data_IF_941008529555
#
_entry.id   IF_941008529555
#
_cell.length_a   1.000
_cell.length_b   1.000
_cell.length_c   1.000
_cell.angle_alpha   90.00
_cell.angle_beta   90.00
_cell.angle_gamma   90.00
#
_symmetry.space_group_name_H-M   'P 1'
#
loop_
_entity.id
_entity.type
_entity.pdbx_description
1 polymer ?
2 non-polymer ?
3 non-polymer ?
4 non-polymer ?
5 non-polymer ?
6 water ?
#
# COMPACT_ATOMS: atom_id res chain seq x y z
N UNK A 3 11.83 -1.78 32.15
CA UNK A 3 12.51 -0.94 31.18
C UNK A 3 11.71 0.33 30.88
N UNK A 4 12.36 1.27 30.21
CA UNK A 4 11.72 2.50 29.78
C UNK A 4 10.85 2.31 28.54
N UNK A 5 10.48 1.07 28.20
CA UNK A 5 9.86 0.83 26.90
C UNK A 5 8.40 1.28 26.91
N UNK A 6 7.92 1.65 25.72
CA UNK A 6 6.57 2.21 25.60
C UNK A 6 5.48 1.14 25.67
N UNK A 7 5.74 -0.07 25.18
CA UNK A 7 4.77 -1.16 25.25
C UNK A 7 4.88 -1.87 26.59
N UNK A 8 3.73 -2.10 27.24
CA UNK A 8 3.79 -2.84 28.50
C UNK A 8 4.01 -4.33 28.29
N UNK A 9 3.70 -4.85 27.11
CA UNK A 9 4.10 -6.20 26.73
C UNK A 9 4.14 -6.28 25.22
N UNK A 10 4.91 -7.25 24.72
CA UNK A 10 5.17 -7.35 23.28
C UNK A 10 4.14 -8.26 22.61
N UNK A 11 2.90 -7.79 22.63
CA UNK A 11 1.75 -8.53 22.15
C UNK A 11 0.80 -7.56 21.46
N UNK A 12 -0.17 -8.10 20.73
CA UNK A 12 -1.19 -7.25 20.12
C UNK A 12 -1.95 -6.50 21.20
N UNK A 13 -2.21 -7.16 22.34
CA UNK A 13 -2.85 -6.50 23.47
C UNK A 13 -2.01 -5.33 23.97
N UNK A 14 -0.69 -5.50 24.04
CA UNK A 14 0.16 -4.40 24.44
C UNK A 14 0.09 -3.24 23.47
N UNK A 15 0.02 -3.53 22.17
CA UNK A 15 -0.05 -2.46 21.18
C UNK A 15 -1.37 -1.72 21.30
N UNK A 16 -2.47 -2.45 21.51
CA UNK A 16 -3.76 -1.77 21.60
C UNK A 16 -3.83 -0.87 22.83
N UNK A 17 -3.29 -1.33 23.97
CA UNK A 17 -3.26 -0.47 25.15
C UNK A 17 -2.44 0.78 24.89
N UNK A 18 -1.32 0.63 24.17
CA UNK A 18 -0.51 1.79 23.85
C UNK A 18 -1.26 2.74 22.94
N UNK A 19 -1.97 2.20 21.93
CA UNK A 19 -2.72 3.03 21.00
C UNK A 19 -3.76 3.89 21.71
N UNK A 20 -4.38 3.37 22.76
CA UNK A 20 -5.41 4.14 23.44
C UNK A 20 -4.89 4.91 24.64
N UNK A 21 -3.58 4.93 24.85
CA UNK A 21 -2.94 5.81 25.82
C UNK A 21 -2.64 7.17 25.19
N UNK A 22 -2.40 8.16 26.05
CA UNK A 22 -2.10 9.50 25.57
C UNK A 22 -0.75 9.58 24.89
N UNK A 23 0.08 8.55 25.01
CA UNK A 23 1.39 8.57 24.35
C UNK A 23 1.32 8.34 22.85
N UNK A 24 0.22 7.79 22.35
CA UNK A 24 0.14 7.36 20.94
C UNK A 24 -0.86 8.26 20.24
N UNK A 25 -0.35 9.22 19.48
CA UNK A 25 -1.20 10.16 18.76
C UNK A 25 -1.09 10.05 17.25
N UNK A 26 0.04 9.58 16.73
CA UNK A 26 0.33 9.64 15.31
C UNK A 26 0.83 8.29 14.82
N UNK A 27 0.08 7.67 13.91
CA UNK A 27 0.36 6.33 13.42
C UNK A 27 0.75 6.42 11.95
N UNK A 28 1.84 5.76 11.58
CA UNK A 28 2.21 5.58 10.17
C UNK A 28 1.96 4.13 9.81
N UNK A 29 1.21 3.91 8.73
CA UNK A 29 1.01 2.58 8.16
C UNK A 29 1.97 2.39 7.00
N UNK A 30 2.62 1.24 6.95
CA UNK A 30 3.43 0.80 5.82
C UNK A 30 2.79 -0.47 5.30
N UNK A 31 2.33 -0.47 4.05
CA UNK A 31 1.52 -1.58 3.55
C UNK A 31 2.02 -2.06 2.20
N UNK A 32 1.78 -3.34 1.95
CA UNK A 32 2.15 -4.01 0.73
C UNK A 32 1.07 -4.93 0.21
N UNK A 33 1.45 -5.83 -0.70
CA UNK A 33 0.46 -6.60 -1.47
C UNK A 33 -0.41 -7.49 -0.60
N UNK A 34 0.07 -7.84 0.60
CA UNK A 34 -0.70 -8.68 1.50
C UNK A 34 -2.01 -8.06 1.98
N UNK A 35 -2.17 -6.73 1.87
CA UNK A 35 -3.44 -6.14 2.28
C UNK A 35 -4.45 -6.17 1.15
N UNK A 36 -4.07 -6.59 -0.05
CA UNK A 36 -4.98 -6.60 -1.18
C UNK A 36 -5.25 -7.97 -1.76
N UNK A 37 -4.57 -9.02 -1.27
CA UNK A 37 -4.81 -10.34 -1.85
C UNK A 37 -6.23 -10.82 -1.60
N UNK A 38 -6.83 -10.46 -0.46
CA UNK A 38 -8.21 -10.88 -0.23
C UNK A 38 -9.20 -10.11 -1.08
N UNK A 39 -8.76 -9.04 -1.75
CA UNK A 39 -9.58 -8.35 -2.74
C UNK A 39 -9.42 -8.95 -4.13
N UNK A 40 -8.61 -9.99 -4.27
CA UNK A 40 -8.39 -10.59 -5.57
C UNK A 40 -7.32 -9.92 -6.41
N UNK A 41 -6.54 -9.01 -5.83
CA UNK A 41 -5.42 -8.36 -6.51
C UNK A 41 -4.18 -9.24 -6.33
N UNK A 42 -3.50 -9.63 -7.41
CA UNK A 42 -2.33 -10.49 -7.27
C UNK A 42 -1.09 -9.72 -6.84
N UNK A 43 -0.20 -10.42 -6.14
CA UNK A 43 1.10 -9.87 -5.79
C UNK A 43 2.01 -10.03 -7.01
N UNK A 44 2.23 -8.93 -7.72
CA UNK A 44 3.05 -8.95 -8.93
C UNK A 44 4.44 -9.51 -8.69
N UNK A 45 4.91 -9.55 -7.45
CA UNK A 45 6.22 -10.08 -7.11
C UNK A 45 6.17 -11.47 -6.51
N UNK A 46 4.99 -12.08 -6.41
CA UNK A 46 4.97 -13.42 -5.84
C UNK A 46 4.88 -14.47 -6.94
N UNK A 47 5.53 -15.62 -6.76
CA UNK A 47 5.29 -16.72 -7.70
C UNK A 47 3.83 -17.13 -7.61
N UNK A 48 3.30 -17.58 -8.75
CA UNK A 48 1.86 -17.67 -8.99
C UNK A 48 1.25 -16.28 -9.16
N UNK A 56 3.69 -14.33 -22.52
CA UNK A 56 3.78 -15.42 -23.48
C UNK A 56 3.20 -15.01 -24.83
N UNK A 57 1.91 -14.66 -24.84
CA UNK A 57 1.30 -14.13 -26.05
C UNK A 57 1.72 -12.70 -26.34
N UNK A 58 2.51 -12.08 -25.45
CA UNK A 58 2.95 -10.70 -25.61
C UNK A 58 4.29 -10.57 -26.33
N UNK A 59 5.02 -11.68 -26.50
CA UNK A 59 6.14 -11.75 -27.43
C UNK A 59 7.23 -10.71 -27.11
N UNK A 60 7.62 -10.66 -25.84
CA UNK A 60 8.58 -9.67 -25.36
C UNK A 60 10.00 -10.09 -25.75
N UNK A 61 10.88 -9.11 -25.96
CA UNK A 61 12.30 -9.45 -26.19
C UNK A 61 12.94 -10.11 -24.97
N UNK A 62 12.48 -9.76 -23.78
CA UNK A 62 12.85 -10.41 -22.53
C UNK A 62 11.74 -10.18 -21.52
N UNK A 63 11.63 -11.02 -20.49
CA UNK A 63 10.45 -10.93 -19.61
C UNK A 63 10.31 -9.59 -18.89
N UNK A 64 11.42 -9.03 -18.40
CA UNK A 64 11.37 -7.79 -17.62
C UNK A 64 10.97 -6.58 -18.46
N UNK A 65 10.95 -6.70 -19.79
CA UNK A 65 10.68 -5.55 -20.64
C UNK A 65 9.28 -4.99 -20.42
N UNK A 66 8.31 -5.83 -20.07
CA UNK A 66 6.94 -5.37 -19.95
C UNK A 66 6.77 -4.39 -18.80
N UNK A 67 7.75 -4.27 -17.90
CA UNK A 67 7.68 -3.34 -16.79
C UNK A 67 8.77 -2.28 -16.82
N UNK A 68 9.56 -2.21 -17.89
CA UNK A 68 10.62 -1.23 -18.04
C UNK A 68 10.10 -0.05 -18.84
N UNK A 69 10.56 1.15 -18.48
CA UNK A 69 9.98 2.37 -19.04
C UNK A 69 10.40 2.57 -20.49
N UNK A 70 11.69 2.34 -20.79
CA UNK A 70 12.18 2.53 -22.15
C UNK A 70 11.44 1.63 -23.13
N UNK A 71 11.21 0.37 -22.75
CA UNK A 71 10.47 -0.54 -23.63
C UNK A 71 9.01 -0.12 -23.76
N UNK A 72 8.37 0.25 -22.65
CA UNK A 72 6.96 0.65 -22.69
C UNK A 72 6.75 1.79 -23.68
N UNK A 73 7.68 2.74 -23.72
CA UNK A 73 7.50 3.91 -24.55
C UNK A 73 7.59 3.57 -26.03
N UNK A 74 8.35 2.53 -26.37
CA UNK A 74 8.50 2.05 -27.75
C UNK A 74 7.41 1.05 -28.12
N UNK A 75 7.03 0.17 -27.19
CA UNK A 75 6.01 -0.85 -27.45
C UNK A 75 5.09 -0.96 -26.24
N UNK A 76 4.06 -0.11 -26.15
CA UNK A 76 3.17 -0.16 -24.97
C UNK A 76 2.11 -1.24 -25.03
N UNK A 77 1.86 -1.81 -26.21
CA UNK A 77 0.77 -2.78 -26.35
C UNK A 77 0.90 -3.98 -25.42
N UNK A 78 2.07 -4.62 -25.25
CA UNK A 78 2.14 -5.74 -24.29
C UNK A 78 1.71 -5.38 -22.89
N UNK A 79 2.15 -4.23 -22.37
CA UNK A 79 1.75 -3.82 -21.03
C UNK A 79 0.24 -3.65 -20.94
N UNK A 80 -0.38 -3.01 -21.93
CA UNK A 80 -1.81 -2.78 -21.86
C UNK A 80 -2.60 -4.05 -22.14
N UNK A 81 -2.00 -4.99 -22.86
CA UNK A 81 -2.63 -6.30 -23.00
C UNK A 81 -2.58 -7.06 -21.68
N UNK A 82 -1.40 -7.11 -21.05
CA UNK A 82 -1.29 -7.68 -19.73
C UNK A 82 -2.20 -6.97 -18.72
N UNK A 83 -2.38 -5.66 -18.89
CA UNK A 83 -3.23 -4.90 -17.98
C UNK A 83 -4.67 -5.38 -18.05
N UNK A 84 -5.20 -5.57 -19.27
CA UNK A 84 -6.57 -6.05 -19.41
C UNK A 84 -6.71 -7.46 -18.88
N UNK A 85 -5.71 -8.31 -19.11
CA UNK A 85 -5.77 -9.69 -18.64
C UNK A 85 -5.84 -9.75 -17.11
N UNK A 86 -4.92 -9.05 -16.44
CA UNK A 86 -4.89 -9.02 -14.99
C UNK A 86 -5.78 -7.94 -14.39
N UNK A 87 -6.59 -7.26 -15.21
CA UNK A 87 -7.45 -6.20 -14.70
C UNK A 87 -8.52 -6.78 -13.78
N UNK A 88 -8.63 -6.30 -12.55
CA UNK A 88 -9.58 -6.90 -11.60
C UNK A 88 -11.02 -6.65 -12.03
N UNK A 89 -11.87 -7.65 -11.84
CA UNK A 89 -13.27 -7.53 -12.19
C UNK A 89 -14.06 -6.59 -11.31
N UNK A 90 -13.49 -6.12 -10.21
CA UNK A 90 -14.14 -5.24 -9.25
C UNK A 90 -13.05 -4.73 -8.32
N UNK A 91 -13.19 -3.48 -7.88
CA UNK A 91 -12.23 -2.89 -6.94
C UNK A 91 -12.90 -2.72 -5.59
N UNK A 92 -12.78 -3.73 -4.74
CA UNK A 92 -13.39 -3.73 -3.42
C UNK A 92 -12.30 -3.76 -2.36
N UNK A 93 -12.03 -2.66 -1.66
CA UNK A 93 -10.99 -2.67 -0.63
C UNK A 93 -11.32 -3.66 0.48
N UNK A 94 -10.27 -4.07 1.19
CA UNK A 94 -10.37 -5.09 2.22
C UNK A 94 -10.63 -4.47 3.59
N UNK A 95 -10.90 -5.36 4.55
CA UNK A 95 -11.00 -4.94 5.96
C UNK A 95 -9.79 -4.11 6.36
N UNK A 96 -8.60 -4.50 5.88
CA UNK A 96 -7.39 -3.77 6.21
C UNK A 96 -7.44 -2.34 5.70
N UNK A 97 -7.85 -2.15 4.44
CA UNK A 97 -7.99 -0.79 3.91
C UNK A 97 -8.97 0.03 4.74
N UNK A 98 -10.11 -0.58 5.13
CA UNK A 98 -11.06 0.20 5.92
C UNK A 98 -10.60 0.38 7.35
N UNK A 99 -9.74 -0.50 7.87
CA UNK A 99 -9.14 -0.23 9.17
C UNK A 99 -8.33 1.05 9.13
N UNK A 100 -7.62 1.29 8.02
CA UNK A 100 -6.87 2.55 7.91
C UNK A 100 -7.80 3.74 7.76
N UNK A 101 -8.92 3.59 7.06
CA UNK A 101 -9.91 4.67 7.05
C UNK A 101 -10.41 4.96 8.46
N UNK A 102 -10.63 3.94 9.28
CA UNK A 102 -11.03 4.16 10.67
C UNK A 102 -9.94 4.91 11.45
N UNK A 103 -8.67 4.53 11.27
CA UNK A 103 -7.58 5.28 11.88
C UNK A 103 -7.67 6.75 11.52
N UNK A 104 -7.93 7.05 10.24
CA UNK A 104 -8.11 8.42 9.77
C UNK A 104 -9.28 9.08 10.50
N UNK A 105 -10.42 8.38 10.57
CA UNK A 105 -11.60 8.91 11.24
C UNK A 105 -11.36 9.21 12.72
N UNK A 106 -10.60 8.34 13.38
CA UNK A 106 -10.27 8.45 14.79
C UNK A 106 -9.20 9.51 15.07
N UNK A 107 -8.69 10.17 14.03
CA UNK A 107 -7.68 11.21 14.17
C UNK A 107 -6.29 10.70 14.45
N UNK A 108 -6.00 9.44 14.14
CA UNK A 108 -4.73 8.80 14.47
C UNK A 108 -3.80 8.61 13.28
N UNK A 109 -4.25 8.80 12.05
CA UNK A 109 -3.42 8.45 10.88
C UNK A 109 -2.56 9.63 10.46
N UNK A 110 -1.24 9.50 10.63
CA UNK A 110 -0.34 10.50 10.09
C UNK A 110 -0.12 10.28 8.59
N UNK A 111 0.15 9.04 8.18
CA UNK A 111 0.39 8.77 6.77
C UNK A 111 0.30 7.28 6.52
N UNK A 112 -0.14 6.93 5.32
CA UNK A 112 -0.07 5.56 4.81
C UNK A 112 0.91 5.55 3.64
N UNK A 113 2.02 4.85 3.83
CA UNK A 113 2.98 4.57 2.75
C UNK A 113 2.61 3.23 2.15
N UNK A 114 2.33 3.19 0.85
CA UNK A 114 1.91 1.95 0.23
C UNK A 114 2.82 1.57 -0.91
N UNK A 115 3.11 0.28 -1.00
CA UNK A 115 3.82 -0.32 -2.12
C UNK A 115 2.89 -0.66 -3.27
N UNK A 116 1.59 -0.52 -3.07
CA UNK A 116 0.61 -1.05 -4.02
C UNK A 116 0.18 0.01 -5.02
N UNK A 117 -0.19 -0.46 -6.20
CA UNK A 117 -0.61 0.42 -7.29
C UNK A 117 -2.11 0.30 -7.58
N UNK A 118 -2.84 -0.47 -6.77
CA UNK A 118 -4.19 -0.93 -7.11
C UNK A 118 -5.31 0.05 -6.79
N UNK A 119 -5.02 1.20 -6.18
CA UNK A 119 -5.93 2.31 -5.87
C UNK A 119 -6.86 2.03 -4.70
N UNK A 120 -6.76 0.86 -4.05
CA UNK A 120 -7.77 0.51 -3.05
C UNK A 120 -7.70 1.43 -1.83
N UNK A 121 -6.53 2.00 -1.50
CA UNK A 121 -6.49 2.96 -0.40
C UNK A 121 -7.41 4.14 -0.66
N UNK A 122 -7.42 4.64 -1.92
CA UNK A 122 -8.26 5.78 -2.25
C UNK A 122 -9.74 5.41 -2.27
N UNK A 123 -10.04 4.22 -2.79
CA UNK A 123 -11.44 3.78 -2.80
C UNK A 123 -11.94 3.65 -1.37
N UNK A 124 -11.08 3.21 -0.46
CA UNK A 124 -11.47 3.07 0.94
C UNK A 124 -11.56 4.39 1.67
N UNK A 125 -11.20 5.52 1.05
CA UNK A 125 -11.41 6.81 1.66
C UNK A 125 -10.18 7.50 2.20
N UNK A 126 -8.99 7.00 1.91
CA UNK A 126 -7.79 7.78 2.21
C UNK A 126 -7.58 8.82 1.11
N UNK A 127 -7.23 10.02 1.53
CA UNK A 127 -7.11 11.13 0.60
C UNK A 127 -5.66 11.31 0.20
N UNK A 128 -5.46 12.10 -0.85
CA UNK A 128 -4.10 12.34 -1.36
C UNK A 128 -3.14 12.73 -0.24
N UNK A 129 -3.58 13.61 0.67
CA UNK A 129 -2.68 14.07 1.73
C UNK A 129 -2.29 12.95 2.68
N UNK A 130 -3.15 11.93 2.83
CA UNK A 130 -2.90 10.80 3.71
C UNK A 130 -1.93 9.78 3.13
N UNK A 131 -1.63 9.84 1.84
CA UNK A 131 -1.00 8.73 1.13
C UNK A 131 0.37 9.10 0.60
N UNK A 132 1.27 8.15 0.66
CA UNK A 132 2.49 8.17 -0.15
C UNK A 132 2.45 6.90 -0.98
N UNK A 133 2.10 7.03 -2.26
CA UNK A 133 2.06 5.88 -3.17
C UNK A 133 3.48 5.70 -3.69
N UNK A 134 4.29 4.96 -2.93
CA UNK A 134 5.72 4.93 -3.16
C UNK A 134 6.09 4.33 -4.50
N UNK A 135 5.22 3.47 -5.03
CA UNK A 135 5.46 2.80 -6.31
C UNK A 135 4.52 3.31 -7.39
N UNK A 136 3.90 4.46 -7.17
CA UNK A 136 2.94 5.00 -8.09
C UNK A 136 1.58 4.33 -7.98
N UNK A 137 0.74 4.60 -8.98
CA UNK A 137 -0.64 4.12 -8.93
C UNK A 137 -1.24 4.18 -10.33
N UNK A 138 -2.23 3.32 -10.56
CA UNK A 138 -3.16 3.37 -11.69
C UNK A 138 -4.21 4.46 -11.54
N UNK A 139 -4.25 5.17 -10.41
CA UNK A 139 -5.39 6.06 -10.11
C UNK A 139 -5.45 7.23 -11.07
N UNK A 140 -4.30 7.68 -11.54
CA UNK A 140 -4.20 8.73 -12.54
C UNK A 140 -3.17 8.29 -13.56
N UNK A 141 -3.28 8.86 -14.75
CA UNK A 141 -2.36 8.61 -15.86
C UNK A 141 -2.03 9.95 -16.49
N UNK A 142 -0.88 10.00 -17.16
CA UNK A 142 -0.48 11.24 -17.80
C UNK A 142 0.06 10.98 -19.18
N UNK A 143 -0.28 11.89 -20.09
CA UNK A 143 0.47 12.04 -21.33
C UNK A 143 1.96 12.07 -21.04
N UNK A 144 2.72 11.30 -21.81
CA UNK A 144 4.17 11.21 -21.57
C UNK A 144 4.97 12.37 -22.14
N UNK A 145 4.35 13.26 -22.93
CA UNK A 145 5.08 14.40 -23.50
C UNK A 145 5.31 15.45 -22.42
N UNK A 146 6.57 15.82 -22.20
CA UNK A 146 6.92 16.71 -21.10
C UNK A 146 6.25 18.08 -21.24
N UNK A 147 6.01 18.52 -22.47
CA UNK A 147 5.38 19.83 -22.69
C UNK A 147 3.87 19.79 -22.57
N UNK A 148 3.28 18.62 -22.32
CA UNK A 148 1.83 18.47 -22.28
C UNK A 148 1.39 17.94 -20.93
N UNK A 149 1.64 16.66 -20.64
CA UNK A 149 1.36 16.05 -19.34
C UNK A 149 -0.12 16.13 -18.98
N UNK A 150 -1.00 16.09 -19.98
CA UNK A 150 -2.43 15.99 -19.72
C UNK A 150 -2.73 14.79 -18.82
N UNK A 151 -3.55 15.03 -17.79
CA UNK A 151 -3.90 13.99 -16.82
C UNK A 151 -5.22 13.31 -17.20
N UNK A 152 -5.26 11.98 -17.07
CA UNK A 152 -6.46 11.23 -17.36
C UNK A 152 -6.83 10.35 -16.17
N UNK A 153 -8.12 10.24 -15.87
CA UNK A 153 -8.56 9.43 -14.73
C UNK A 153 -8.63 7.95 -15.11
N UNK A 154 -8.76 7.12 -14.07
CA UNK A 154 -8.77 5.67 -14.25
C UNK A 154 -9.92 5.21 -15.15
N UNK A 155 -11.08 5.88 -15.08
CA UNK A 155 -12.20 5.47 -15.94
C UNK A 155 -11.86 5.62 -17.41
N UNK A 156 -11.13 6.69 -17.77
CA UNK A 156 -10.72 6.87 -19.16
C UNK A 156 -9.74 5.79 -19.60
N UNK A 157 -8.79 5.44 -18.73
CA UNK A 157 -7.78 4.43 -19.08
C UNK A 157 -8.40 3.05 -19.19
N UNK A 158 -9.31 2.68 -18.28
CA UNK A 158 -9.95 1.38 -18.35
C UNK A 158 -10.68 1.18 -19.67
N UNK A 159 -11.39 2.22 -20.13
CA UNK A 159 -12.10 2.13 -21.41
C UNK A 159 -11.13 1.86 -22.56
N UNK A 160 -9.95 2.49 -22.54
CA UNK A 160 -8.99 2.27 -23.60
C UNK A 160 -8.40 0.86 -23.53
N UNK A 161 -8.13 0.38 -22.31
CA UNK A 161 -7.54 -0.94 -22.15
C UNK A 161 -8.51 -2.02 -22.57
N UNK A 162 -9.79 -1.87 -22.26
CA UNK A 162 -10.78 -2.89 -22.60
C UNK A 162 -11.10 -2.89 -24.09
N UNK A 163 -11.22 -1.71 -24.70
CA UNK A 163 -11.41 -1.68 -26.15
C UNK A 163 -10.14 -2.00 -26.91
N UNK A 164 -9.04 -2.30 -26.20
CA UNK A 164 -7.75 -2.64 -26.80
C UNK A 164 -7.27 -1.56 -27.76
N UNK A 165 -7.54 -0.31 -27.41
CA UNK A 165 -6.97 0.84 -28.11
C UNK A 165 -5.87 1.41 -27.23
N UNK A 166 -4.66 1.49 -27.78
CA UNK A 166 -3.55 2.08 -27.06
C UNK A 166 -3.90 3.50 -26.66
N UNK A 167 -3.85 3.87 -25.38
CA UNK A 167 -4.30 5.20 -24.96
C UNK A 167 -3.37 6.29 -25.48
N UNK A 168 -3.95 7.27 -26.16
CA UNK A 168 -3.24 8.41 -26.70
C UNK A 168 -3.85 9.70 -26.20
N UNK A 169 -3.02 10.71 -25.99
CA UNK A 169 -3.47 11.98 -25.47
C UNK A 169 -4.36 12.69 -26.49
N UNK A 170 -5.51 13.19 -26.03
CA UNK A 170 -6.40 13.95 -26.90
C UNK A 170 -5.82 15.28 -27.36
N UNK A 171 -4.90 15.85 -26.58
CA UNK A 171 -4.32 17.15 -26.95
C UNK A 171 -3.19 17.00 -27.96
N UNK A 172 -2.31 16.01 -27.79
CA UNK A 172 -1.08 15.95 -28.57
C UNK A 172 -0.80 14.58 -29.18
N UNK A 173 -1.63 13.56 -28.92
CA UNK A 173 -1.54 12.21 -29.49
C UNK A 173 -0.32 11.42 -29.01
N UNK A 174 0.41 11.90 -28.01
CA UNK A 174 1.43 11.06 -27.38
C UNK A 174 0.79 9.93 -26.59
N UNK A 175 1.62 8.95 -26.26
CA UNK A 175 1.19 7.87 -25.36
C UNK A 175 0.78 8.42 -24.00
N UNK A 176 -0.24 7.79 -23.40
CA UNK A 176 -0.65 8.07 -22.03
C UNK A 176 -0.26 6.88 -21.16
N UNK A 177 0.49 7.15 -20.09
CA UNK A 177 1.01 6.10 -19.21
C UNK A 177 0.39 6.20 -17.82
N UNK A 178 -0.04 5.09 -17.23
CA UNK A 178 -0.46 5.16 -15.82
C UNK A 178 0.68 5.61 -14.94
N UNK A 179 0.33 6.30 -13.84
CA UNK A 179 1.33 6.90 -12.95
C UNK A 179 2.02 5.87 -12.06
N UNK A 180 2.26 4.70 -12.59
CA UNK A 180 3.05 3.67 -11.92
C UNK A 180 4.53 3.97 -12.12
N UNK A 181 5.35 3.63 -11.13
CA UNK A 181 6.81 3.71 -11.27
C UNK A 181 7.26 2.48 -12.06
N UNK A 182 7.53 2.66 -13.36
CA UNK A 182 8.14 1.60 -14.14
C UNK A 182 9.61 1.46 -13.74
N UNK A 183 10.18 0.30 -14.05
CA UNK A 183 11.62 0.16 -13.86
C UNK A 183 12.34 1.06 -14.84
N UNK A 184 13.41 1.71 -14.37
CA UNK A 184 14.00 2.80 -15.10
C UNK A 184 13.51 4.18 -14.69
N UNK A 185 12.48 4.26 -13.85
CA UNK A 185 11.97 5.53 -13.33
C UNK A 185 12.28 5.63 -11.85
N UNK A 186 12.43 6.85 -11.37
CA UNK A 186 12.68 7.07 -9.95
C UNK A 186 11.38 7.04 -9.16
N UNK A 187 11.51 6.78 -7.86
CA UNK A 187 10.36 6.88 -6.99
C UNK A 187 9.93 8.35 -6.93
N UNK A 188 8.66 8.61 -6.60
CA UNK A 188 8.21 10.01 -6.57
C UNK A 188 8.95 10.81 -5.51
N UNK A 189 9.19 12.09 -5.81
CA UNK A 189 9.86 12.95 -4.84
C UNK A 189 9.09 13.01 -3.52
N UNK A 190 7.77 12.84 -3.58
CA UNK A 190 6.93 12.81 -2.40
C UNK A 190 7.38 11.75 -1.40
N UNK A 191 7.89 10.63 -1.88
CA UNK A 191 8.33 9.58 -0.96
C UNK A 191 9.44 10.09 -0.06
N UNK A 192 10.42 10.77 -0.65
CA UNK A 192 11.56 11.23 0.14
C UNK A 192 11.21 12.45 0.98
N UNK A 193 10.38 13.36 0.44
CA UNK A 193 10.04 14.55 1.20
C UNK A 193 9.16 14.21 2.40
N UNK A 194 8.19 13.32 2.22
CA UNK A 194 7.35 12.94 3.36
C UNK A 194 8.13 12.15 4.38
N UNK A 195 9.01 11.25 3.93
CA UNK A 195 9.79 10.45 4.88
C UNK A 195 10.61 11.35 5.79
N UNK A 196 11.17 12.44 5.24
CA UNK A 196 12.05 13.30 6.03
C UNK A 196 11.31 14.00 7.16
N UNK A 197 10.01 14.22 6.99
CA UNK A 197 9.19 14.92 7.98
C UNK A 197 8.40 13.96 8.86
N UNK A 198 7.80 12.94 8.26
CA UNK A 198 6.86 12.13 9.00
C UNK A 198 7.53 11.36 10.13
N UNK A 199 8.76 10.91 9.91
CA UNK A 199 9.33 10.01 10.91
C UNK A 199 9.90 10.77 12.09
N UNK A 200 9.92 12.10 12.05
CA UNK A 200 10.16 12.89 13.25
C UNK A 200 8.98 12.86 14.19
N UNK A 201 7.80 12.46 13.70
CA UNK A 201 6.54 12.72 14.38
C UNK A 201 5.78 11.45 14.75
N UNK A 202 6.30 10.29 14.45
CA UNK A 202 5.53 9.06 14.53
C UNK A 202 5.61 8.46 15.94
N UNK A 203 4.46 7.95 16.41
CA UNK A 203 4.35 7.22 17.67
C UNK A 203 4.20 5.71 17.50
N UNK A 204 3.79 5.24 16.33
CA UNK A 204 3.52 3.83 16.11
C UNK A 204 3.68 3.54 14.64
N UNK A 205 4.40 2.49 14.31
CA UNK A 205 4.45 1.97 12.94
C UNK A 205 3.57 0.72 12.86
N UNK A 206 2.63 0.73 11.94
CA UNK A 206 1.79 -0.43 11.62
C UNK A 206 2.23 -0.93 10.26
N UNK A 207 2.91 -2.08 10.23
CA UNK A 207 3.47 -2.65 9.01
C UNK A 207 2.57 -3.82 8.62
N UNK A 208 1.83 -3.69 7.53
CA UNK A 208 0.83 -4.69 7.21
C UNK A 208 1.00 -5.21 5.80
N UNK A 209 1.03 -6.53 5.66
CA UNK A 209 1.02 -7.14 4.34
C UNK A 209 2.23 -6.84 3.48
N UNK A 210 3.38 -6.61 4.09
CA UNK A 210 4.62 -6.49 3.33
C UNK A 210 5.71 -7.31 4.00
N UNK A 211 6.51 -7.98 3.20
CA UNK A 211 7.67 -8.69 3.71
C UNK A 211 8.94 -7.86 3.65
N UNK A 212 8.81 -6.57 3.35
CA UNK A 212 9.91 -5.62 3.47
C UNK A 212 11.12 -6.08 2.67
N UNK A 213 10.87 -6.49 1.42
CA UNK A 213 11.92 -6.96 0.53
C UNK A 213 12.24 -5.99 -0.61
N UNK A 214 11.41 -4.98 -0.83
CA UNK A 214 11.60 -4.02 -1.91
C UNK A 214 12.20 -2.74 -1.34
N UNK A 215 13.33 -2.30 -1.89
CA UNK A 215 13.99 -1.07 -1.46
C UNK A 215 13.70 0.07 -2.43
N UNK A 216 13.73 1.32 -1.99
CA UNK A 216 14.02 1.82 -0.64
C UNK A 216 12.85 1.74 0.35
N UNK A 217 11.69 1.23 -0.06
CA UNK A 217 10.53 1.21 0.84
C UNK A 217 10.84 0.49 2.16
N UNK A 218 11.49 -0.67 2.07
CA UNK A 218 11.76 -1.45 3.27
C UNK A 218 12.58 -0.68 4.29
N UNK A 219 13.47 0.21 3.84
CA UNK A 219 14.29 0.98 4.77
C UNK A 219 13.49 1.95 5.64
N UNK A 220 12.21 2.17 5.34
CA UNK A 220 11.41 3.08 6.17
C UNK A 220 11.35 2.63 7.62
N UNK A 221 11.45 1.33 7.91
CA UNK A 221 11.32 0.92 9.31
C UNK A 221 12.50 1.43 10.14
N UNK A 222 13.68 1.61 9.52
CA UNK A 222 14.85 2.14 10.21
C UNK A 222 14.81 3.64 10.40
N UNK A 223 13.81 4.33 9.85
CA UNK A 223 13.63 5.76 10.03
C UNK A 223 12.82 6.10 11.27
N UNK A 224 12.19 5.11 11.89
CA UNK A 224 11.43 5.38 13.11
C UNK A 224 12.37 5.73 14.25
N UNK A 225 11.97 6.65 15.14
CA UNK A 225 12.69 6.83 16.40
C UNK A 225 12.87 5.49 17.12
N UNK A 226 13.94 5.41 17.90
CA UNK A 226 14.24 4.15 18.59
C UNK A 226 13.13 3.72 19.55
N UNK A 227 12.36 4.65 20.11
CA UNK A 227 11.33 4.24 21.05
C UNK A 227 10.03 3.80 20.38
N UNK A 228 9.83 4.12 19.09
CA UNK A 228 8.55 3.90 18.42
C UNK A 228 8.22 2.42 18.28
N UNK A 229 7.13 1.92 18.88
CA UNK A 229 6.75 0.52 18.64
C UNK A 229 6.40 0.26 17.19
N UNK A 230 6.66 -0.97 16.76
CA UNK A 230 6.45 -1.38 15.38
C UNK A 230 5.72 -2.71 15.40
N UNK A 231 4.50 -2.72 14.88
CA UNK A 231 3.65 -3.91 14.81
C UNK A 231 3.64 -4.43 13.38
N UNK A 232 4.02 -5.68 13.19
CA UNK A 232 3.90 -6.35 11.91
C UNK A 232 2.67 -7.25 11.89
N UNK A 233 1.76 -7.03 10.95
CA UNK A 233 0.63 -7.91 10.67
C UNK A 233 0.89 -8.49 9.30
N UNK A 234 1.18 -9.79 9.22
CA UNK A 234 1.66 -10.37 7.98
C UNK A 234 1.57 -11.88 8.11
N UNK A 235 1.47 -12.57 6.96
CA UNK A 235 1.37 -14.02 7.00
C UNK A 235 2.67 -14.64 7.53
N UNK A 236 3.80 -13.99 7.28
CA UNK A 236 5.10 -14.50 7.70
C UNK A 236 5.85 -13.40 8.44
N UNK A 237 6.70 -13.83 9.38
CA UNK A 237 7.57 -12.88 10.06
C UNK A 237 8.52 -12.27 9.03
N UNK A 238 8.78 -10.97 9.17
CA UNK A 238 9.58 -10.26 8.18
C UNK A 238 10.24 -9.05 8.82
N UNK A 239 11.24 -8.52 8.11
CA UNK A 239 11.90 -7.30 8.52
C UNK A 239 13.05 -7.48 9.48
N UNK A 240 13.34 -8.71 9.89
CA UNK A 240 14.47 -8.95 10.77
C UNK A 240 15.77 -8.80 10.00
N UNK A 241 16.85 -8.53 10.74
CA UNK A 241 18.16 -8.45 10.12
C UNK A 241 18.52 -9.76 9.44
N UNK A 242 19.17 -9.65 8.27
CA UNK A 242 19.47 -10.83 7.48
C UNK A 242 20.79 -11.42 7.94
N UNK A 243 20.83 -12.69 8.36
CA UNK A 243 22.08 -13.26 8.87
C UNK A 243 23.19 -13.25 7.85
N UNK A 244 22.87 -13.04 6.57
CA UNK A 244 23.86 -13.05 5.49
C UNK A 244 24.24 -11.64 5.08
N UNK A 245 23.29 -10.92 4.50
CA UNK A 245 23.50 -9.58 3.93
C UNK A 245 24.30 -8.69 4.87
N UNK A 246 23.78 -8.45 6.07
CA UNK A 246 24.48 -7.66 7.07
C UNK A 246 25.48 -8.48 7.88
N UNK A 254 16.74 -3.27 12.04
CA UNK A 254 15.86 -4.38 11.73
C UNK A 254 14.85 -4.64 12.83
N UNK A 255 13.81 -5.40 12.49
CA UNK A 255 12.84 -5.85 13.48
C UNK A 255 13.48 -6.84 14.43
N UNK A 256 13.26 -6.67 15.74
CA UNK A 256 13.70 -7.63 16.74
C UNK A 256 12.46 -8.04 17.55
N UNK A 257 11.86 -9.16 17.15
CA UNK A 257 10.68 -9.66 17.82
C UNK A 257 11.02 -10.56 19.00
N UNK A 258 12.13 -11.28 18.91
CA UNK A 258 12.28 -12.51 19.68
C UNK A 258 13.52 -12.60 20.56
N UNK A 259 14.47 -11.67 20.47
CA UNK A 259 15.62 -11.82 21.33
C UNK A 259 15.31 -11.30 22.74
N UNK A 260 16.22 -11.61 23.67
CA UNK A 260 16.08 -11.05 25.01
C UNK A 260 16.25 -9.54 25.03
N UNK A 261 16.75 -8.94 23.96
CA UNK A 261 16.87 -7.49 23.84
C UNK A 261 15.65 -6.85 23.22
N UNK A 262 14.68 -7.66 22.76
CA UNK A 262 13.48 -7.12 22.13
C UNK A 262 12.72 -6.23 23.11
N UNK A 263 12.27 -5.08 22.62
CA UNK A 263 11.57 -4.15 23.49
C UNK A 263 10.42 -3.41 22.82
N UNK A 264 10.25 -3.47 21.50
CA UNK A 264 9.25 -2.62 20.88
C UNK A 264 8.59 -3.20 19.62
N UNK A 265 9.05 -4.34 19.13
CA UNK A 265 8.55 -4.90 17.87
C UNK A 265 7.69 -6.12 18.17
N UNK A 266 6.54 -6.21 17.50
CA UNK A 266 5.54 -7.25 17.75
C UNK A 266 5.13 -7.81 16.40
N UNK A 267 5.05 -9.15 16.29
CA UNK A 267 4.60 -9.83 15.09
C UNK A 267 3.28 -10.56 15.35
N UNK A 268 2.26 -10.24 14.57
CA UNK A 268 0.99 -10.96 14.54
C UNK A 268 0.94 -11.67 13.20
N UNK A 269 0.91 -12.99 13.22
CA UNK A 269 1.10 -13.79 12.01
C UNK A 269 -0.23 -14.40 11.60
N UNK A 270 -0.70 -14.01 10.43
CA UNK A 270 -1.96 -14.50 9.90
C UNK A 270 -2.34 -13.65 8.72
N UNK A 271 -3.58 -13.81 8.27
CA UNK A 271 -4.09 -12.97 7.20
C UNK A 271 -4.24 -11.53 7.70
N UNK A 272 -3.91 -10.57 6.83
CA UNK A 272 -3.95 -9.17 7.24
C UNK A 272 -5.35 -8.77 7.71
N UNK A 273 -6.39 -9.22 7.00
CA UNK A 273 -7.76 -8.92 7.40
C UNK A 273 -8.03 -9.39 8.82
N UNK A 274 -7.57 -10.60 9.15
CA UNK A 274 -7.88 -11.14 10.47
C UNK A 274 -7.08 -10.43 11.55
N UNK A 275 -5.87 -9.98 11.23
CA UNK A 275 -5.10 -9.23 12.22
C UNK A 275 -5.71 -7.88 12.49
N UNK A 276 -6.19 -7.21 11.43
CA UNK A 276 -6.84 -5.92 11.64
C UNK A 276 -8.15 -6.08 12.39
N UNK A 277 -8.91 -7.14 12.11
CA UNK A 277 -10.10 -7.42 12.90
C UNK A 277 -9.75 -7.64 14.37
N UNK A 278 -8.68 -8.40 14.63
CA UNK A 278 -8.29 -8.67 16.01
C UNK A 278 -7.88 -7.39 16.73
N UNK A 279 -7.11 -6.53 16.06
CA UNK A 279 -6.72 -5.26 16.67
C UNK A 279 -7.95 -4.37 16.89
N UNK A 280 -8.82 -4.26 15.88
CA UNK A 280 -10.01 -3.44 16.04
C UNK A 280 -10.84 -3.92 17.22
N UNK A 281 -10.96 -5.24 17.38
CA UNK A 281 -11.72 -5.79 18.49
C UNK A 281 -11.15 -5.34 19.83
N UNK A 282 -9.82 -5.45 20.00
CA UNK A 282 -9.19 -4.97 21.23
C UNK A 282 -9.45 -3.49 21.47
N UNK A 283 -9.49 -2.69 20.40
CA UNK A 283 -9.69 -1.26 20.54
C UNK A 283 -11.14 -0.87 20.79
N UNK A 284 -12.07 -1.82 20.74
CA UNK A 284 -13.48 -1.46 20.83
C UNK A 284 -14.07 -0.97 19.53
N UNK A 285 -13.40 -1.24 18.41
CA UNK A 285 -13.80 -0.73 17.09
C UNK A 285 -14.46 -1.79 16.22
N UNK A 286 -14.71 -3.00 16.74
CA UNK A 286 -15.13 -4.06 15.84
C UNK A 286 -16.47 -3.74 15.19
N UNK A 287 -17.44 -3.25 15.95
CA UNK A 287 -18.71 -2.89 15.35
C UNK A 287 -18.55 -1.74 14.35
N UNK A 288 -17.78 -0.71 14.71
CA UNK A 288 -17.56 0.39 13.78
C UNK A 288 -16.94 -0.10 12.48
N UNK A 289 -15.97 -1.01 12.57
CA UNK A 289 -15.28 -1.50 11.38
C UNK A 289 -16.20 -2.38 10.54
N UNK A 290 -16.93 -3.30 11.18
CA UNK A 290 -17.89 -4.12 10.47
C UNK A 290 -18.93 -3.26 9.75
N UNK A 291 -19.46 -2.24 10.44
CA UNK A 291 -20.48 -1.39 9.83
C UNK A 291 -19.92 -0.62 8.64
N UNK A 292 -18.69 -0.11 8.76
CA UNK A 292 -18.06 0.62 7.66
C UNK A 292 -17.83 -0.30 6.46
N UNK A 293 -17.24 -1.47 6.68
CA UNK A 293 -16.93 -2.38 5.58
C UNK A 293 -18.22 -2.85 4.90
N UNK A 294 -19.20 -3.25 5.69
CA UNK A 294 -20.42 -3.77 5.07
C UNK A 294 -21.11 -2.69 4.24
N UNK A 295 -21.10 -1.45 4.73
CA UNK A 295 -21.72 -0.36 3.99
C UNK A 295 -20.97 -0.03 2.71
N UNK A 296 -19.64 0.06 2.78
CA UNK A 296 -18.86 0.38 1.60
C UNK A 296 -18.90 -0.74 0.58
N UNK A 297 -18.79 -2.00 1.05
CA UNK A 297 -18.92 -3.14 0.15
C UNK A 297 -20.29 -3.18 -0.51
N UNK A 298 -21.35 -2.95 0.27
CA UNK A 298 -22.68 -2.90 -0.31
C UNK A 298 -22.75 -1.83 -1.39
N UNK A 299 -22.17 -0.66 -1.12
CA UNK A 299 -22.21 0.42 -2.09
C UNK A 299 -21.47 0.06 -3.36
N UNK A 300 -20.31 -0.60 -3.23
CA UNK A 300 -19.56 -1.03 -4.40
C UNK A 300 -20.34 -2.11 -5.18
N UNK A 301 -20.91 -3.09 -4.47
CA UNK A 301 -21.70 -4.15 -5.10
C UNK A 301 -22.91 -3.59 -5.83
N UNK A 302 -23.40 -2.43 -5.39
CA UNK A 302 -24.63 -1.84 -5.92
C UNK A 302 -24.38 -0.83 -7.01
N UNK A 303 -23.13 -0.62 -7.41
CA UNK A 303 -22.83 0.33 -8.48
C UNK A 303 -23.58 -0.05 -9.75
N UNK A 304 -24.31 0.91 -10.30
CA UNK A 304 -25.15 0.65 -11.46
C UNK A 304 -24.93 1.72 -12.53
#
# INVERSE_FOLDING_TARGET
GHMERLLDELTLEGVARYMQSERCRRVICLVGAGISTSAGIPDFRSPSTGLYDNLEKYHLPYPEAIFEISYFKKHPEPFFALAKELYPGQFKPTICHYFMRLLKDKGLLLRCYTQNIDTLERIAGLEQEDLVEAHGTFYTSHCVSASCRHEYPLSWMKEKIFSEVTPKCEDCQSLVKPDIVFFGESLPARFFSCMQSDFLKVDLLLVMGTSLQVQPFASLISKAPLSTPRLLINKEKAGQSDPFLGMIMGLGGGMDFDSKKAYRDVAWLGECDQGCLALAELLGWKKELEDLVRREHASIDAQS
#
